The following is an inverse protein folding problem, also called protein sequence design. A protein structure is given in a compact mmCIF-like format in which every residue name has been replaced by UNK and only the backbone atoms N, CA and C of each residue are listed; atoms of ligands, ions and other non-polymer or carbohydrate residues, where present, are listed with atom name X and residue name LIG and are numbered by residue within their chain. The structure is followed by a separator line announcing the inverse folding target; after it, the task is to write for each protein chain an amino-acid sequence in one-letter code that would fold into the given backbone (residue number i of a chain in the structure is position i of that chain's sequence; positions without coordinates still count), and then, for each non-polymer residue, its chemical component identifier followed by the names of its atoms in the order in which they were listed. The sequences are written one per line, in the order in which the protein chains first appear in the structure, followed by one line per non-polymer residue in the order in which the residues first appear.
data_IF_829887120487
#
_entry.id   IF_829887120487
#
_cell.length_a   1.000
_cell.length_b   1.000
_cell.length_c   1.000
_cell.angle_alpha   90.00
_cell.angle_beta   90.00
_cell.angle_gamma   90.00
#
_symmetry.space_group_name_H-M   'P 1'
#
loop_
_entity.id
_entity.type
_entity.pdbx_description
1 polymer ?
#
# COMPACT_ATOMS: atom_id res chain seq x y z
N UNK A 1 -20.57 -16.15 21.61
CA UNK A 1 -20.92 -14.92 20.44
C UNK A 1 -20.65 -13.77 21.26
N UNK A 2 -19.50 -13.80 20.59
CA UNK A 2 -19.28 -12.11 21.36
C UNK A 2 -19.41 -10.93 19.80
N UNK A 3 -19.48 -9.91 20.29
CA UNK A 3 -20.03 -8.83 19.48
C UNK A 3 -18.57 -7.46 19.50
N UNK A 4 -18.17 -7.59 18.71
CA UNK A 4 -17.01 -6.62 18.76
C UNK A 4 -17.15 -5.19 17.26
N UNK A 5 -17.56 -3.87 17.99
CA UNK A 5 -17.00 -2.78 17.17
C UNK A 5 -15.39 -2.65 16.61
N UNK A 6 -15.52 -1.97 15.38
CA UNK A 6 -14.22 -1.89 14.40
C UNK A 6 -14.59 -0.48 14.31
N UNK A 7 -13.82 0.23 14.80
CA UNK A 7 -13.74 1.93 14.73
C UNK A 7 -12.52 2.59 13.95
N UNK A 8 -12.59 3.56 12.83
CA UNK A 8 -11.25 3.60 12.31
C UNK A 8 -11.43 5.64 12.20
N UNK A 9 -10.11 5.96 12.43
CA UNK A 9 -10.44 7.07 12.54
C UNK A 9 -8.98 7.55 12.00
N UNK A 10 -8.80 8.93 10.92
CA UNK A 10 -8.20 9.29 10.67
C UNK A 10 -7.01 10.71 11.08
N UNK A 11 -7.31 10.74 11.99
CA UNK A 11 -7.22 11.65 13.14
C UNK A 11 -7.87 13.03 13.75
N UNK A 12 -9.30 12.24 14.04
CA UNK A 12 -10.01 13.08 15.19
C UNK A 12 -10.77 12.16 15.92
N UNK A 13 -10.54 13.12 17.52
CA UNK A 13 -10.99 11.74 18.56
C UNK A 13 -12.18 12.31 18.42
N UNK A 14 -13.49 13.17 18.02
CA UNK A 14 -14.51 13.43 18.02
C UNK A 14 -14.94 12.66 17.02
N UNK A 15 -14.65 11.86 15.74
CA UNK A 15 -14.38 10.96 15.24
C UNK A 15 -15.25 9.68 15.36
N UNK A 16 -14.21 9.30 16.09
CA UNK A 16 -14.03 8.09 17.32
C UNK A 16 -15.33 8.27 18.27
N UNK A 17 -15.62 8.86 18.50
CA UNK A 17 -16.73 9.32 19.50
C UNK A 17 -17.53 8.85 19.27
N UNK A 18 -18.53 9.81 17.97
CA UNK A 18 -19.66 9.39 16.82
C UNK A 18 -19.62 7.84 16.30
N UNK A 19 -18.51 7.54 16.10
CA UNK A 19 -18.64 6.08 15.53
C UNK A 19 -18.98 5.29 16.79
N UNK A 20 -18.73 5.07 17.81
CA UNK A 20 -18.95 4.48 19.08
C UNK A 20 -20.42 5.13 19.43
N UNK A 21 -21.03 6.06 19.77
CA UNK A 21 -22.46 6.34 19.73
C UNK A 21 -23.63 6.01 18.98
N UNK A 22 -23.05 6.20 17.76
CA UNK A 22 -23.42 5.08 16.24
C UNK A 22 -23.74 3.76 17.13
N UNK A 23 -22.75 2.87 16.91
CA UNK A 23 -22.92 1.34 17.82
C UNK A 23 -23.83 1.06 19.07
N UNK A 24 -23.76 2.17 20.03
CA UNK A 24 -24.06 1.87 20.67
C UNK A 24 -26.23 1.75 20.93
N UNK A 25 -26.41 3.09 19.88
CA UNK A 25 -27.29 3.63 19.40
C UNK A 25 -28.62 2.37 19.01
N UNK A 26 -27.17 2.08 18.11
CA UNK A 26 -27.67 0.46 17.05
C UNK A 26 -28.05 -0.72 17.56
N UNK A 27 -27.04 -0.92 18.37
CA UNK A 27 -26.90 -2.19 19.51
C UNK A 27 -28.32 -2.14 20.56
N UNK A 28 -29.13 -0.83 21.17
CA UNK A 28 -29.94 -1.05 22.56
C UNK A 28 -30.90 -1.72 22.12
N UNK A 29 -31.95 -0.86 20.70
CA UNK A 29 -32.96 -1.45 20.11
C UNK A 29 -33.13 -2.81 20.24
N UNK A 30 -31.30 -3.88 19.63
CA UNK A 30 -31.43 -4.60 19.29
C UNK A 30 -31.42 -5.69 20.21
N UNK A 31 -31.25 -5.41 21.11
CA UNK A 31 -30.51 -6.14 22.69
C UNK A 31 -29.84 -6.85 22.84
N UNK A 32 -28.91 -6.21 22.33
CA UNK A 32 -27.23 -7.06 22.64
C UNK A 32 -26.36 -5.94 22.98
N UNK A 33 -25.13 -6.17 23.33
CA UNK A 33 -24.46 -5.58 24.20
C UNK A 33 -22.69 -5.76 23.32
N UNK A 34 -21.92 -4.71 23.08
CA UNK A 34 -20.38 -4.53 22.52
C UNK A 34 -19.41 -5.02 23.17
N UNK A 35 -18.89 -6.25 23.10
CA UNK A 35 -17.84 -6.76 24.29
C UNK A 35 -16.44 -6.14 24.04
N UNK A 36 -16.62 -5.53 22.65
CA UNK A 36 -15.01 -5.39 22.43
C UNK A 36 -15.59 -4.02 21.24
N UNK A 37 -14.34 -2.80 21.68
CA UNK A 37 -14.24 -1.81 20.61
C UNK A 37 -12.83 -1.89 20.43
N UNK A 38 -12.47 -2.47 18.77
CA UNK A 38 -10.85 -1.99 18.13
C UNK A 38 -11.14 -0.57 17.72
N UNK A 39 -10.01 0.24 18.15
CA UNK A 39 -9.67 1.58 17.69
C UNK A 39 -8.58 1.21 16.49
N UNK A 40 -8.98 1.40 15.01
CA UNK A 40 -7.82 1.76 14.38
C UNK A 40 -7.41 3.22 13.87
N UNK A 41 -6.20 3.80 14.30
CA UNK A 41 -5.44 4.36 13.69
C UNK A 41 -5.06 4.24 12.15
N UNK A 42 -6.17 4.86 11.07
CA UNK A 42 -5.19 4.73 9.58
C UNK A 42 -4.52 5.87 9.31
N UNK A 43 -3.23 5.88 9.45
CA UNK A 43 -2.83 7.02 8.17
C UNK A 43 -2.80 6.55 7.23
N UNK A 44 -3.24 7.38 5.98
CA UNK A 44 -3.55 7.42 4.54
C UNK A 44 -2.33 7.13 3.76
N UNK A 45 -1.35 5.89 4.33
CA UNK A 45 -0.49 5.55 3.77
C UNK A 45 -0.22 3.49 4.66
N UNK A 46 -0.87 3.51 5.56
CA UNK A 46 -0.90 2.21 5.78
C UNK A 46 -1.63 0.73 5.31
N UNK A 47 -0.99 -0.32 5.09
CA UNK A 47 -1.88 -1.69 4.24
C UNK A 47 -2.52 -1.64 5.34
N UNK A 48 -4.19 -3.11 4.16
CA UNK A 48 -5.07 -3.53 5.42
C UNK A 48 -3.96 -4.11 6.76
N UNK A 49 -3.48 -4.88 7.06
CA UNK A 49 -2.53 -5.06 7.56
C UNK A 49 -2.18 -4.51 8.92
N UNK A 50 -1.61 -3.33 8.55
CA UNK A 50 -1.10 -2.39 9.30
C UNK A 50 -1.72 -1.44 10.20
N UNK A 51 -3.40 -1.98 9.70
CA UNK A 51 -4.48 -1.45 10.21
C UNK A 51 -5.79 -2.57 11.13
N UNK A 52 -4.53 -3.33 11.40
CA UNK A 52 -5.10 -4.30 12.16
C UNK A 52 -6.84 -4.91 12.06
N UNK A 53 -6.97 -4.88 10.96
CA UNK A 53 -7.64 -5.68 10.15
C UNK A 53 -7.55 -7.26 10.43
N UNK A 54 -6.62 -7.62 9.58
CA UNK A 54 -6.72 -9.16 9.52
C UNK A 54 -6.21 -9.78 11.00
N UNK A 55 -5.47 -9.04 11.73
CA UNK A 55 -5.50 -9.10 13.37
C UNK A 55 -6.89 -9.38 13.87
N UNK A 56 -7.62 -8.49 13.61
CA UNK A 56 -8.99 -8.54 14.09
C UNK A 56 -9.88 -10.03 13.63
N UNK A 57 -10.15 -10.14 12.29
CA UNK A 57 -10.31 -11.14 11.77
C UNK A 57 -10.14 -12.62 12.08
N UNK A 58 -8.46 -12.40 12.48
CA UNK A 58 -7.88 -13.52 13.03
C UNK A 58 -8.74 -14.06 14.67
N UNK A 59 -9.57 -12.87 15.09
CA UNK A 59 -9.72 -13.17 16.67
C UNK A 59 -11.28 -13.58 16.82
N UNK A 60 -11.88 -13.85 15.24
CA UNK A 60 -13.38 -13.40 15.11
C UNK A 60 -13.49 -14.86 15.08
N UNK A 61 -14.32 -15.45 15.24
CA UNK A 61 -15.05 -16.97 15.64
C UNK A 61 -16.24 -17.22 14.87
N UNK A 62 -16.87 -18.16 14.57
CA UNK A 62 -17.97 -18.52 14.08
C UNK A 62 -19.20 -18.05 14.97
N UNK A 63 -20.13 -17.35 14.33
CA UNK A 63 -21.26 -16.70 14.92
C UNK A 63 -21.09 -15.54 15.87
N UNK A 64 -19.75 -15.27 15.58
CA UNK A 64 -19.27 -13.95 16.19
C UNK A 64 -20.14 -12.44 15.35
N UNK A 65 -20.19 -11.30 16.04
CA UNK A 65 -20.74 -10.28 15.25
C UNK A 65 -19.65 -9.24 15.21
N UNK A 66 -18.99 -8.50 14.05
CA UNK A 66 -18.55 -7.71 13.35
C UNK A 66 -19.52 -6.60 13.31
N UNK A 67 -19.49 -4.87 14.02
CA UNK A 67 -20.03 -4.01 13.38
C UNK A 67 -19.24 -3.12 13.08
N UNK A 68 -19.82 -2.18 11.85
CA UNK A 68 -19.06 -0.95 12.02
C UNK A 68 -20.05 0.34 11.57
N UNK A 69 -19.74 1.23 12.11
CA UNK A 69 -20.83 2.53 11.34
C UNK A 69 -20.92 2.43 10.26
N UNK A 70 -20.10 2.14 9.25
CA UNK A 70 -20.49 2.36 7.68
C UNK A 70 -19.35 1.77 7.25
N UNK A 71 -19.64 0.95 6.08
CA UNK A 71 -18.32 0.62 5.55
C UNK A 71 -17.51 0.58 4.72
N UNK A 72 -17.20 2.45 4.94
CA UNK A 72 -15.76 3.36 4.50
C UNK A 72 -14.95 3.08 5.57
N UNK A 73 -14.92 2.30 6.79
CA UNK A 73 -14.23 1.93 8.08
C UNK A 73 -13.44 0.81 8.26
N UNK A 74 -14.31 0.06 7.00
CA UNK A 74 -13.25 -1.56 6.54
C UNK A 74 -12.23 -0.83 5.28
N UNK A 75 -12.66 -0.06 4.85
CA UNK A 75 -12.00 -0.20 3.25
C UNK A 75 -11.43 0.77 3.14
N UNK A 76 -10.62 1.48 1.85
CA UNK A 76 -10.87 2.49 0.86
C UNK A 76 -11.11 2.55 -0.53
N UNK A 77 -11.26 1.18 -0.67
CA UNK A 77 -11.62 1.17 -2.16
C UNK A 77 -12.99 0.12 -1.81
N UNK A 78 -13.86 -0.34 -2.77
CA UNK A 78 -14.95 -1.26 -2.60
C UNK A 78 -14.50 -2.75 -2.72
N UNK A 79 -13.31 -2.61 -3.53
CA UNK A 79 -12.99 -4.16 -3.55
C UNK A 79 -12.04 -4.45 -2.42
N UNK A 80 -11.68 -4.09 -1.53
CA UNK A 80 -11.32 -3.97 -0.34
C UNK A 80 -12.38 -4.19 1.02
N UNK A 81 -13.22 -3.73 0.85
CA UNK A 81 -14.27 -3.95 1.49
C UNK A 81 -15.03 -5.05 0.82
N UNK A 82 -15.17 -5.48 -0.30
CA UNK A 82 -15.60 -6.44 -0.35
C UNK A 82 -14.94 -8.21 -0.28
N UNK A 83 -13.89 -8.06 -0.02
CA UNK A 83 -12.47 -8.94 0.10
C UNK A 83 -12.75 -9.61 2.02
N UNK A 84 -12.90 -8.21 2.62
CA UNK A 84 -13.12 -8.54 3.69
C UNK A 84 -14.68 -9.06 4.28
N UNK A 85 -15.58 -8.53 3.68
CA UNK A 85 -17.32 -9.36 3.86
C UNK A 85 -16.67 -10.63 3.16
N UNK A 86 -16.49 -10.85 2.35
CA UNK A 86 -16.17 -11.99 2.23
C UNK A 86 -15.57 -13.35 2.60
N UNK A 87 -14.61 -12.37 3.14
CA UNK A 87 -13.80 -13.45 4.40
C UNK A 87 -14.53 -13.89 5.69
N UNK A 88 -15.63 -12.43 6.26
CA UNK A 88 -16.19 -12.80 7.52
C UNK A 88 -17.44 -13.67 7.19
N UNK A 89 -18.37 -13.69 5.92
CA UNK A 89 -19.06 -14.87 5.63
C UNK A 89 -18.17 -16.34 5.51
N UNK A 90 -17.55 -16.59 4.70
CA UNK A 90 -16.15 -17.65 5.06
C UNK A 90 -16.72 -17.77 6.12
N UNK A 91 -15.84 -17.49 6.91
CA UNK A 91 -15.52 -17.59 8.54
C UNK A 91 -17.29 -18.05 9.30
N UNK A 92 -18.25 -17.72 8.91
CA UNK A 92 -19.75 -17.27 9.51
C UNK A 92 -20.02 -16.52 10.50
N UNK A 93 -18.92 -15.50 10.47
CA UNK A 93 -19.27 -14.51 11.12
C UNK A 93 -20.08 -13.44 10.50
N UNK A 94 -20.84 -13.08 11.41
CA UNK A 94 -22.18 -12.04 11.62
C UNK A 94 -21.17 -10.37 11.34
N UNK A 95 -22.26 -9.92 10.45
CA UNK A 95 -21.50 -8.46 9.84
C UNK A 95 -22.62 -7.47 9.97
N UNK A 96 -22.32 -5.71 10.29
CA UNK A 96 -23.27 -4.95 10.27
C UNK A 96 -22.78 -3.57 9.82
N UNK A 97 -22.80 -3.17 9.05
CA UNK A 97 -22.68 -1.58 8.50
C UNK A 97 -24.05 -0.68 8.56
N UNK A 98 -24.05 -0.22 9.82
CA UNK A 98 -24.90 1.03 10.34
C UNK A 98 -25.30 1.74 9.02
N UNK A 99 -25.00 2.27 8.60
CA UNK A 99 -25.03 3.38 7.63
C UNK A 99 -25.58 2.86 6.59
N UNK A 100 -25.42 2.13 5.72
CA UNK A 100 -25.87 1.57 5.03
C UNK A 100 -27.06 0.49 4.95
N UNK A 101 -27.05 0.07 6.32
CA UNK A 101 -28.38 -0.97 6.62
C UNK A 101 -28.08 -2.31 6.28
N UNK A 102 -26.61 -2.50 6.32
CA UNK A 102 -26.58 -3.90 5.48
C UNK A 102 -26.34 -4.91 6.75
N UNK A 103 -26.57 -6.03 6.66
CA UNK A 103 -26.67 -7.46 7.61
C UNK A 103 -26.36 -8.81 7.37
N UNK A 104 -25.68 -9.27 7.80
CA UNK A 104 -25.09 -10.45 7.31
C UNK A 104 -25.13 -11.82 8.89
N UNK A 105 -26.12 -12.16 8.24
CA UNK A 105 -25.93 -13.37 9.73
C UNK A 105 -24.85 -14.29 9.31
N UNK A 106 -23.60 -14.88 9.57
CA UNK A 106 -23.00 -15.35 9.01
C UNK A 106 -23.73 -16.94 8.29
N UNK A 107 -24.52 -16.54 7.71
CA UNK A 107 -25.09 -17.76 6.55
C UNK A 107 -24.82 -17.36 5.54
N UNK A 108 -24.30 -18.66 4.14
CA UNK A 108 -24.55 -18.18 3.03
C UNK A 108 -25.68 -18.07 2.23
N UNK A 109 -26.25 -17.46 2.34
CA UNK A 109 -28.25 -17.42 2.02
C UNK A 109 -27.90 -17.15 0.38
N UNK A 110 -28.90 -16.81 -0.35
CA UNK A 110 -29.01 -16.55 -1.52
C UNK A 110 -28.69 -15.09 -1.68
N UNK A 111 -29.43 -14.19 -0.69
CA UNK A 111 -29.65 -12.62 -0.46
C UNK A 111 -27.92 -12.35 -0.45
N UNK A 112 -27.60 -13.28 0.53
CA UNK A 112 -25.45 -12.89 0.48
C UNK A 112 -25.27 -12.82 -0.09
N UNK A 113 -25.14 -14.22 -1.02
CA UNK A 113 -24.11 -14.04 -2.20
C UNK A 113 -24.77 -13.24 -3.79
N UNK A 114 -26.11 -13.06 -3.40
CA UNK A 114 -26.66 -11.53 -4.32
C UNK A 114 -25.54 -10.56 -4.32
N UNK A 115 -25.73 -9.83 -2.79
CA UNK A 115 -25.04 -8.75 -2.29
C UNK A 115 -23.86 -8.70 -3.09
N UNK A 116 -23.09 -9.35 -2.11
CA UNK A 116 -21.48 -9.66 -2.62
C UNK A 116 -21.13 -9.70 -4.15
N UNK A 117 -21.88 -10.15 -5.10
CA UNK A 117 -21.80 -10.40 -6.45
C UNK A 117 -22.00 -8.86 -6.27
N UNK A 118 -22.54 -8.24 -6.26
CA UNK A 118 -23.41 -7.03 -6.48
C UNK A 118 -22.16 -5.79 -6.41
N UNK A 119 -21.59 -6.13 -5.20
CA UNK A 119 -20.47 -5.14 -4.43
C UNK A 119 -19.46 -5.53 -5.59
N UNK A 120 -19.15 -7.13 -6.04
CA UNK A 120 -17.91 -7.30 -7.10
C UNK A 120 -18.00 -6.21 -8.44
N UNK A 121 -19.05 -6.60 -8.37
CA UNK A 121 -19.38 -5.72 -10.17
C UNK A 121 -19.11 -4.00 -9.80
N UNK A 122 -19.51 -3.31 -8.68
CA UNK A 122 -19.94 -1.91 -8.26
C UNK A 122 -18.12 -2.03 -7.70
N UNK A 123 -17.42 -2.87 -7.86
CA UNK A 123 -15.70 -2.52 -7.41
C UNK A 123 -15.18 -2.73 -8.87
N UNK A 124 -15.56 -3.48 -9.63
CA UNK A 124 -15.01 -3.21 -10.95
C UNK A 124 -15.23 -1.86 -11.97
N UNK A 125 -16.29 -1.56 -11.44
CA UNK A 125 -16.84 -0.49 -12.37
C UNK A 125 -16.28 0.94 -11.87
N UNK A 126 -15.89 1.10 -10.46
CA UNK A 126 -15.13 2.28 -9.99
C UNK A 126 -14.11 2.01 -10.45
N UNK A 127 -13.37 0.64 -9.82
CA UNK A 127 -11.48 0.63 -10.88
C UNK A 127 -11.92 1.18 -12.02
N UNK A 128 -12.77 0.75 -13.18
CA UNK A 128 -12.83 1.41 -14.58
C UNK A 128 -12.56 2.56 -15.00
N UNK A 129 -14.04 3.48 -13.95
CA UNK A 129 -13.81 5.07 -14.27
C UNK A 129 -13.18 5.49 -13.73
N UNK A 130 -12.16 5.04 -12.47
CA UNK A 130 -10.46 5.47 -11.94
C UNK A 130 -9.64 5.71 -13.13
N UNK A 131 -9.78 4.43 -13.85
CA UNK A 131 -8.50 3.95 -14.46
C UNK A 131 -9.16 4.94 -15.97
N UNK A 132 -10.10 5.33 -16.40
CA UNK A 132 -11.10 6.29 -17.36
C UNK A 132 -10.36 7.76 -16.79
N UNK A 133 -11.09 7.58 -15.55
CA UNK A 133 -10.28 9.29 -15.56
C UNK A 133 -8.79 10.02 -15.63
N UNK A 134 -7.88 8.69 -14.98
CA UNK A 134 -6.84 8.66 -14.57
C UNK A 134 -6.09 9.05 -16.18
N UNK A 135 -6.63 8.14 -17.00
CA UNK A 135 -6.09 8.40 -18.81
C UNK A 135 -6.46 9.81 -19.05
N UNK A 136 -7.42 9.88 -18.79
CA UNK A 136 -7.99 11.30 -19.52
C UNK A 136 -6.88 12.74 -19.01
N UNK A 137 -7.01 12.46 -17.56
CA UNK A 137 -6.10 13.08 -16.71
C UNK A 137 -4.44 13.42 -17.00
N UNK A 138 -4.16 12.27 -17.81
CA UNK A 138 -2.66 11.97 -18.31
C UNK A 138 -2.44 12.70 -19.87
N UNK A 139 -3.87 12.61 -20.83
CA UNK A 139 -3.77 12.94 -22.11
C UNK A 139 -4.31 14.49 -22.11
N UNK A 140 -4.57 14.70 -21.01
CA UNK A 140 -4.90 16.49 -21.11
C UNK A 140 -3.45 17.35 -20.34
N UNK A 141 -2.53 16.65 -19.34
CA UNK A 141 -1.39 16.95 -19.16
C UNK A 141 -0.49 17.12 -20.29
N UNK A 142 -0.11 15.35 -21.04
CA UNK A 142 0.44 15.80 -22.83
C UNK A 142 0.26 17.25 -23.00
N UNK A 143 -1.24 16.94 -23.32
CA UNK A 143 -1.94 17.97 -24.61
C UNK A 143 -1.29 19.28 -23.82
N UNK A 144 -0.91 19.83 -22.35
CA UNK A 144 -0.50 20.87 -22.24
C UNK A 144 1.07 20.84 -21.93
N UNK A 145 1.97 19.93 -22.82
CA UNK A 145 3.42 20.05 -23.08
C UNK A 145 3.56 19.77 -21.69
N UNK A 146 2.64 19.08 -20.76
CA UNK A 146 3.53 18.83 -19.36
C UNK A 146 4.66 16.91 -19.84
N UNK A 147 5.55 17.43 -19.41
CA UNK A 147 6.37 15.51 -19.33
C UNK A 147 6.02 14.93 -18.43
N UNK A 148 5.78 13.60 -18.37
CA UNK A 148 5.15 12.68 -17.63
C UNK A 148 6.27 11.54 -17.22
N UNK A 149 6.28 11.41 -16.07
CA UNK A 149 7.01 10.66 -15.63
C UNK A 149 8.08 10.97 -15.19
N UNK A 150 9.50 10.39 -14.65
CA UNK A 150 10.88 10.74 -14.09
C UNK A 150 11.45 11.78 -14.68
N UNK A 151 11.71 12.86 -14.77
CA UNK A 151 12.71 13.73 -15.48
C UNK A 151 13.81 13.02 -15.92
N UNK A 152 14.37 13.00 -17.30
CA UNK A 152 15.32 12.62 -17.51
C UNK A 152 16.92 13.14 -16.72
N UNK A 153 17.58 12.08 -16.42
CA UNK A 153 18.85 12.39 -15.73
C UNK A 153 18.28 12.70 -13.87
N UNK A 154 17.10 12.81 -13.33
CA UNK A 154 17.36 12.70 -12.27
C UNK A 154 17.51 11.79 -11.39
N UNK A 155 18.47 11.58 -10.70
CA UNK A 155 18.83 10.76 -9.92
C UNK A 155 17.69 10.16 -8.71
N UNK A 156 17.40 8.77 -8.24
CA UNK A 156 16.68 8.10 -7.40
C UNK A 156 17.20 8.11 -6.52
N UNK A 157 17.01 7.90 -5.65
CA UNK A 157 17.17 7.12 -3.95
C UNK A 157 17.72 5.99 -4.14
N UNK A 158 19.35 5.47 -3.90
CA UNK A 158 20.03 4.29 -3.91
C UNK A 158 20.46 3.92 -2.99
N UNK A 159 20.11 2.55 -2.18
CA UNK A 159 21.09 1.91 -1.16
C UNK A 159 22.29 2.34 -0.80
N UNK A 160 23.30 2.35 -1.84
CA UNK A 160 24.70 3.54 -2.30
C UNK A 160 24.60 4.54 -1.75
N UNK A 161 23.70 5.51 -1.66
CA UNK A 161 23.69 7.27 -1.59
C UNK A 161 24.38 7.28 0.05
N UNK A 162 25.46 7.94 0.11
CA UNK A 162 26.51 8.29 1.29
C UNK A 162 27.67 7.48 1.07
N UNK A 163 27.86 6.48 0.13
CA UNK A 163 29.07 5.85 0.17
C UNK A 163 30.08 5.78 -0.98
N UNK A 164 29.81 6.59 -1.57
CA UNK A 164 30.57 6.96 -2.74
C UNK A 164 31.97 7.08 -2.54
N UNK A 165 32.23 7.88 -1.48
CA UNK A 165 33.81 8.41 -1.64
C UNK A 165 34.47 6.58 -0.77
N UNK A 166 34.04 5.21 -0.16
CA UNK A 166 34.02 4.09 -0.01
C UNK A 166 34.30 3.56 -1.21
N UNK A 167 33.52 3.66 -2.07
CA UNK A 167 33.15 3.23 -3.45
C UNK A 167 34.52 3.60 -4.45
N UNK A 168 34.95 4.88 -4.03
CA UNK A 168 35.94 5.40 -4.81
C UNK A 168 37.20 5.07 -4.63
N UNK A 169 37.51 4.79 -2.76
CA UNK A 169 39.00 4.45 -2.62
C UNK A 169 38.83 2.76 -2.85
N UNK A 170 37.58 1.67 -2.93
CA UNK A 170 37.76 0.89 -3.18
C UNK A 170 38.15 0.22 -4.96
N UNK A 171 37.65 1.22 -5.63
CA UNK A 171 38.01 1.27 -7.13
C UNK A 171 39.32 1.93 -8.03
N UNK A 172 39.99 2.99 -6.81
CA UNK A 172 41.37 3.46 -6.75
C UNK A 172 42.83 2.50 -6.37
N UNK A 173 41.82 1.54 -5.32
CA UNK A 173 42.80 0.59 -4.77
C UNK A 173 43.08 -0.53 -5.88
N UNK A 174 42.12 -0.49 -6.49
CA UNK A 174 42.03 -1.75 -7.61
C UNK A 174 41.31 -2.52 -7.78
N UNK A 175 40.22 -2.65 -6.46
CA UNK A 175 39.24 -3.80 -5.91
C UNK A 175 38.10 -4.35 -7.29
N UNK A 176 38.42 -5.22 -7.17
CA UNK A 176 36.95 -5.50 -8.26
C UNK A 176 36.05 -5.40 -7.76
N UNK A 177 35.39 -5.01 -8.83
CA UNK A 177 33.45 -4.84 -8.85
C UNK A 177 32.55 -5.89 -7.98
N UNK A 178 33.13 -7.30 -8.51
CA UNK A 178 32.68 -7.83 -7.86
C UNK A 178 32.83 -8.06 -6.40
N UNK A 179 33.87 -8.28 -5.57
CA UNK A 179 34.49 -7.51 -4.27
C UNK A 179 33.87 -6.61 -3.59
N UNK A 180 34.23 -5.09 -4.62
CA UNK A 180 33.06 -4.13 -3.83
C UNK A 180 31.62 -4.17 -3.63
N UNK A 181 30.80 -4.80 -4.37
CA UNK A 181 30.02 -5.41 -4.32
C UNK A 181 29.06 -5.91 -3.24
N UNK A 182 30.50 -7.09 -3.12
CA UNK A 182 30.02 -8.05 -1.67
C UNK A 182 30.10 -7.01 -0.17
N UNK A 183 31.11 -6.34 -0.59
CA UNK A 183 31.58 -5.37 1.01
C UNK A 183 30.20 -4.63 1.41
N UNK A 184 29.59 -3.77 -0.03
CA UNK A 184 28.78 -3.12 0.54
C UNK A 184 27.25 -3.46 0.18
N UNK A 185 27.09 -4.73 0.14
CA UNK A 185 25.71 -5.35 0.51
C UNK A 185 25.02 -5.08 -0.68
N UNK A 186 25.36 -5.37 -1.79
CA UNK A 186 24.18 -5.20 -3.32
C UNK A 186 24.75 -6.05 -4.70
N UNK A 187 23.67 -6.03 -5.62
CA UNK A 187 23.84 -6.68 -6.56
C UNK A 187 25.03 -5.97 -6.97
N UNK A 188 26.21 -6.85 -8.06
CA UNK A 188 27.11 -6.30 -9.13
C UNK A 188 26.57 -5.25 -10.04
N UNK A 189 25.40 -5.75 -10.41
CA UNK A 189 24.81 -5.03 -11.31
C UNK A 189 24.42 -3.61 -10.79
N UNK A 190 23.94 -3.39 -9.50
CA UNK A 190 23.01 -2.49 -8.76
C UNK A 190 24.55 -1.57 -8.55
N UNK A 191 25.88 -2.22 -8.24
CA UNK A 191 26.71 -1.18 -8.20
C UNK A 191 27.45 -0.78 -9.66
N UNK A 192 27.72 -1.63 -10.45
CA UNK A 192 28.32 -1.33 -11.79
C UNK A 192 27.05 0.17 -12.29
N UNK A 193 25.36 -0.24 -12.07
CA UNK A 193 24.72 1.07 -12.20
C UNK A 193 24.92 2.16 -11.61
N UNK A 194 25.12 1.82 -10.09
CA UNK A 194 25.23 3.22 -9.57
C UNK A 194 27.09 4.20 -9.77
N UNK A 195 27.59 3.55 -10.37
CA UNK A 195 29.35 4.24 -10.46
C UNK A 195 28.80 4.94 -11.76
N UNK A 196 28.19 3.97 -13.01
CA UNK A 196 27.94 4.45 -14.23
C UNK A 196 26.87 6.24 -13.81
N UNK A 197 25.82 5.76 -12.95
CA UNK A 197 25.44 7.48 -12.81
C UNK A 197 25.50 8.06 -11.90
N UNK A 198 26.33 7.90 -11.13
CA UNK A 198 27.28 9.00 -10.06
C UNK A 198 28.58 9.02 -10.39
N UNK A 199 28.65 8.84 -12.04
CA UNK A 199 29.97 9.70 -12.55
C UNK A 199 31.32 8.62 -11.57
N UNK A 200 31.27 7.63 -10.77
CA UNK A 200 32.61 6.87 -10.06
C UNK A 200 33.62 6.12 -10.64
N UNK A 201 34.12 7.02 -11.39
CA UNK A 201 35.16 6.77 -12.41
C UNK A 201 36.66 7.22 -11.63
N UNK A 202 37.78 6.08 -11.43
CA UNK A 202 39.14 6.40 -10.62
C UNK A 202 39.67 7.46 -11.57
N UNK A 203 40.26 8.75 -11.11
CA UNK A 203 40.88 9.36 -11.78
C UNK A 203 41.92 9.10 -12.61
N UNK A 204 42.46 8.00 -12.36
CA UNK A 204 43.38 6.70 -13.12
C UNK A 204 43.42 6.82 -14.49
N UNK A 205 42.03 7.01 -15.16
CA UNK A 205 41.68 5.93 -16.22
C UNK A 205 41.34 7.53 -16.84
N UNK A 206 41.59 8.62 -16.78
CA UNK A 206 41.69 10.05 -17.51
C UNK A 206 42.99 10.13 -17.57
N UNK A 207 44.18 9.51 -17.51
CA UNK A 207 45.29 9.95 -17.83
C UNK A 207 45.60 8.47 -19.19
N UNK A 208 45.32 7.52 -18.89
CA UNK A 208 45.56 6.83 -19.58
C UNK A 208 44.88 6.41 -20.99
N UNK A 209 43.59 7.12 -20.97
CA UNK A 209 43.07 7.50 -22.23
C UNK A 209 44.25 8.86 -23.38
N UNK A 210 44.55 9.52 -22.53
CA UNK A 210 45.35 10.64 -23.27
C UNK A 210 46.70 10.09 -24.03
N UNK A 211 47.33 8.92 -23.38
CA UNK A 211 48.24 8.73 -23.93
C UNK A 211 48.05 7.41 -24.66
N UNK A 212 47.19 6.92 -25.32
CA UNK A 212 46.91 6.47 -26.35
C UNK A 212 46.46 6.87 -27.61
N UNK A 213 46.04 8.07 -27.73
CA UNK A 213 46.29 9.23 -28.94
C UNK A 213 46.93 9.85 -29.87
N UNK A 214 48.55 9.45 -28.80
CA UNK A 214 49.79 10.33 -29.40
C UNK A 214 50.55 9.08 -30.36
N UNK A 215 50.53 8.08 -30.39
CA UNK A 215 51.04 6.68 -30.81
C UNK A 215 50.96 6.66 -32.15
N UNK A 216 50.15 7.49 -32.97
CA UNK A 216 49.90 7.06 -34.59
C UNK A 216 50.66 8.29 -35.73
N UNK A 217 51.86 8.07 -35.87
CA UNK A 217 52.23 8.92 -37.20
C UNK A 217 53.08 7.81 -38.30
N UNK A 218 53.16 7.61 -39.06
CA UNK A 218 52.78 7.72 -39.98
C UNK A 218 54.05 6.24 -40.88
#
# INVERSE_FOLDING_TARGET
MKTVAYLRVSTGSQDLANQKMAVLDYAKPQRFTVDRFVEAQASSRKTPAERGIDDLLGTLDAGDRLIVSELSRLGRSLGQVIRIVDELVKRKVRFVAIKEAIRFEGKQDMQTKVMIALFGLFAEVERDLISQRTKEGLAAARAKGRLLGRPKGALGKSKLDGKEEEIRMLLEKTVSKASIAKIVGVSRTALHHFIKTRKLTPETSKLASKSRTRGRRP
#
